data_IF_165544201386
#
_entry.id   IF_165544201386
#
_cell.length_a   1.000
_cell.length_b   1.000
_cell.length_c   1.000
_cell.angle_alpha   90.00
_cell.angle_beta   90.00
_cell.angle_gamma   90.00
#
_symmetry.space_group_name_H-M   'P 1'
#
loop_
_entity.id
_entity.type
_entity.pdbx_description
1 polymer ?
#
# COMPACT_ATOMS: atom_id res chain seq x y z
N UNK A 1 -0.58 -34.33 11.15
CA UNK A 1 -0.83 -33.14 10.53
C UNK A 1 -1.07 -32.43 11.91
N UNK A 2 -0.87 -31.04 11.62
CA UNK A 2 -1.09 -29.71 12.71
C UNK A 2 -2.25 -29.69 12.67
N UNK A 3 -3.23 -28.95 13.39
CA UNK A 3 -4.50 -28.81 13.18
C UNK A 3 -4.81 -27.03 12.83
N UNK A 4 -5.59 -26.50 12.31
CA UNK A 4 -5.75 -25.42 12.47
C UNK A 4 -5.76 -24.27 14.26
N UNK A 5 -6.43 -25.22 14.85
CA UNK A 5 -6.44 -24.63 16.20
C UNK A 5 -4.85 -24.41 16.81
N UNK A 6 -3.86 -25.16 15.50
CA UNK A 6 -2.68 -24.79 16.47
C UNK A 6 -1.78 -23.74 15.72
N UNK A 7 -2.82 -22.80 14.91
CA UNK A 7 -2.16 -21.80 13.90
C UNK A 7 -1.67 -20.77 14.72
N UNK A 8 0.07 -20.70 15.02
CA UNK A 8 0.86 -19.56 15.61
C UNK A 8 2.05 -19.15 15.46
N UNK A 9 2.77 -18.79 15.53
CA UNK A 9 4.06 -18.85 15.40
C UNK A 9 5.02 -19.54 16.21
N UNK A 10 6.13 -20.61 16.01
CA UNK A 10 7.00 -21.21 16.14
C UNK A 10 7.59 -20.71 17.14
N UNK A 11 7.54 -21.62 18.22
CA UNK A 11 7.98 -20.39 19.74
C UNK A 11 9.02 -20.12 19.82
N UNK A 12 10.08 -20.46 18.49
CA UNK A 12 11.65 -19.34 18.83
C UNK A 12 11.53 -18.05 18.55
N UNK A 13 9.81 -17.62 17.93
CA UNK A 13 9.60 -16.42 17.44
C UNK A 13 8.73 -16.10 17.81
N UNK A 14 7.73 -16.73 18.58
CA UNK A 14 6.37 -16.45 19.67
C UNK A 14 6.35 -14.84 20.47
N UNK A 15 7.79 -14.91 21.11
CA UNK A 15 8.04 -13.68 21.95
C UNK A 15 8.81 -12.78 21.56
N UNK A 16 9.43 -12.73 20.50
CA UNK A 16 10.20 -11.60 19.40
C UNK A 16 9.77 -10.54 19.90
N UNK A 17 10.43 -9.24 20.41
CA UNK A 17 10.29 -7.85 20.12
C UNK A 17 10.45 -7.15 18.82
N UNK A 18 9.03 -6.78 18.46
CA UNK A 18 8.80 -6.11 16.64
C UNK A 18 8.91 -4.74 17.43
N UNK A 19 9.73 -3.79 16.62
CA UNK A 19 10.13 -2.59 16.48
C UNK A 19 9.75 -2.08 14.80
N UNK A 20 9.85 -1.19 14.16
CA UNK A 20 9.84 -0.56 13.27
C UNK A 20 10.01 0.94 12.91
N UNK A 21 10.53 1.10 11.95
CA UNK A 21 10.86 2.55 11.76
C UNK A 21 10.95 3.05 10.27
N UNK A 22 10.28 4.42 10.23
CA UNK A 22 10.16 4.65 8.90
C UNK A 22 11.30 6.02 8.47
N UNK A 23 11.93 5.62 7.77
CA UNK A 23 13.23 6.77 7.13
C UNK A 23 12.85 7.33 6.03
N UNK A 24 13.27 8.86 5.67
CA UNK A 24 13.16 9.33 4.43
C UNK A 24 14.53 9.10 4.19
N UNK A 25 14.44 8.88 2.69
CA UNK A 25 15.51 8.54 1.77
C UNK A 25 15.28 9.60 0.57
N UNK A 26 16.52 10.04 0.31
CA UNK A 26 16.71 11.05 -1.14
C UNK A 26 17.49 10.30 -2.15
N UNK A 27 16.49 9.85 -2.95
CA UNK A 27 17.09 9.38 -4.13
C UNK A 27 17.04 10.89 -5.70
N UNK A 28 18.05 11.03 -5.66
CA UNK A 28 18.12 12.50 -6.35
C UNK A 28 16.86 13.52 -5.84
N UNK A 29 16.09 13.88 -6.73
CA UNK A 29 14.95 14.92 -6.09
C UNK A 29 13.78 14.01 -6.19
N UNK A 30 13.66 13.06 -5.31
CA UNK A 30 12.96 12.11 -5.28
C UNK A 30 12.64 11.47 -3.46
N UNK A 31 11.71 12.18 -2.84
CA UNK A 31 11.64 11.71 -1.75
C UNK A 31 10.93 10.39 -1.62
N UNK A 32 11.99 9.26 -1.18
CA UNK A 32 11.57 7.83 -0.66
C UNK A 32 10.94 7.09 0.47
N UNK A 33 10.16 7.17 0.63
CA UNK A 33 9.39 6.24 2.12
C UNK A 33 10.13 4.58 2.41
N UNK A 34 11.07 4.83 3.10
CA UNK A 34 12.09 3.43 3.44
C UNK A 34 11.33 2.98 5.13
N UNK A 35 10.65 1.98 5.04
CA UNK A 35 10.22 1.35 6.31
C UNK A 35 10.93 -0.07 6.55
N UNK A 36 11.34 0.17 7.75
CA UNK A 36 12.39 -1.00 8.06
C UNK A 36 11.70 -1.29 9.30
N UNK A 37 11.93 -2.89 9.82
CA UNK A 37 11.84 -3.34 10.81
C UNK A 37 12.76 -4.56 11.75
N UNK A 38 12.75 -3.99 13.47
CA UNK A 38 13.76 -4.67 13.76
C UNK A 38 13.03 -5.86 14.40
N UNK A 39 13.58 -7.14 14.42
CA UNK A 39 12.58 -8.46 15.12
C UNK A 39 13.85 -9.17 15.98
N UNK A 40 13.84 -8.81 17.60
CA UNK A 40 14.85 -9.01 18.32
C UNK A 40 16.53 -8.36 17.68
N UNK A 41 17.35 -9.56 17.99
CA UNK A 41 18.39 -9.44 17.47
C UNK A 41 18.92 -9.52 16.42
N UNK A 42 17.90 -9.90 15.16
CA UNK A 42 17.77 -10.08 13.66
C UNK A 42 18.62 -9.32 13.47
N UNK A 43 19.05 -9.24 11.94
CA UNK A 43 19.27 -8.23 11.11
C UNK A 43 17.98 -6.90 10.52
N UNK A 44 18.13 -5.81 10.50
CA UNK A 44 17.05 -4.98 10.52
C UNK A 44 16.69 -5.23 9.00
N UNK A 45 15.30 -5.30 8.95
CA UNK A 45 14.42 -5.85 7.88
C UNK A 45 13.77 -5.18 6.89
N UNK A 46 14.18 -4.95 5.35
CA UNK A 46 12.86 -3.70 4.82
C UNK A 46 11.44 -4.38 4.86
N UNK A 47 10.72 -3.24 4.40
CA UNK A 47 9.19 -3.76 4.31
C UNK A 47 9.04 -4.26 3.06
N UNK A 48 8.02 -5.06 2.93
CA UNK A 48 7.69 -6.26 1.67
C UNK A 48 7.21 -4.88 0.57
N UNK A 49 6.77 -3.81 1.03
CA UNK A 49 6.11 -2.39 -0.05
C UNK A 49 7.21 -1.72 0.14
N UNK A 50 8.26 -1.69 0.54
CA UNK A 50 9.94 -0.85 0.59
C UNK A 50 10.38 -1.72 -0.53
N UNK A 51 10.91 -2.69 -0.50
CA UNK A 51 11.50 -3.66 -1.49
C UNK A 51 10.24 -3.29 -3.13
N UNK A 52 9.38 -3.66 -2.74
CA UNK A 52 7.89 -3.27 -4.31
C UNK A 52 8.53 -2.33 -5.09
N UNK A 53 9.15 -0.97 -3.91
CA UNK A 53 9.00 0.53 -4.45
C UNK A 53 10.20 0.17 -6.00
N UNK A 54 11.05 -0.46 -5.56
CA UNK A 54 12.20 -0.82 -6.59
C UNK A 54 11.52 -1.09 -7.98
N UNK A 55 10.13 -1.69 -8.05
CA UNK A 55 9.79 -1.81 -9.72
C UNK A 55 9.24 -0.98 -9.83
N UNK A 56 8.84 0.43 -9.28
CA UNK A 56 8.73 1.79 -10.04
C UNK A 56 6.85 1.26 -10.28
N UNK A 57 6.32 2.45 -10.34
CA UNK A 57 5.12 2.74 -11.06
C UNK A 57 4.62 3.60 -11.77
N UNK A 58 4.98 3.06 -13.29
CA UNK A 58 4.89 4.09 -14.39
C UNK A 58 3.42 4.77 -14.32
N UNK A 59 2.70 4.14 -14.09
CA UNK A 59 0.91 4.63 -14.29
C UNK A 59 0.93 5.61 -13.07
N UNK A 60 1.43 5.47 -12.14
CA UNK A 60 0.94 6.17 -11.00
C UNK A 60 1.75 7.68 -11.14
N UNK A 61 3.37 7.53 -11.89
CA UNK A 61 3.61 8.52 -12.38
C UNK A 61 2.95 9.40 -13.60
N UNK A 62 2.35 8.81 -13.96
CA UNK A 62 1.83 9.18 -15.53
C UNK A 62 0.07 9.72 -14.90
N UNK A 63 -0.34 9.41 -13.91
CA UNK A 63 -1.20 9.69 -12.98
C UNK A 63 -1.17 11.10 -12.64
N UNK A 64 -0.28 11.28 -11.55
CA UNK A 64 0.52 11.95 -10.89
C UNK A 64 0.50 13.73 -11.83
N UNK A 65 0.90 13.23 -13.28
CA UNK A 65 1.51 14.07 -13.79
C UNK A 65 -0.44 14.73 -15.04
N UNK A 66 -0.66 14.12 -15.24
CA UNK A 66 -2.27 13.97 -15.52
C UNK A 66 -3.34 15.15 -14.51
N UNK A 67 -2.96 14.54 -13.01
CA UNK A 67 -3.81 15.74 -12.42
C UNK A 67 -3.33 16.73 -11.95
N UNK A 68 -1.72 16.92 -12.34
CA UNK A 68 -0.92 18.48 -11.69
C UNK A 68 -1.36 19.18 -13.88
N UNK A 69 -1.70 18.27 -14.89
CA UNK A 69 -2.04 19.06 -15.66
C UNK A 69 -3.69 19.59 -16.14
N UNK A 70 -4.87 18.14 -15.05
CA UNK A 70 -6.35 18.95 -14.95
C UNK A 70 -6.11 20.16 -14.47
N UNK A 71 -5.64 20.34 -12.90
CA UNK A 71 -5.48 21.38 -12.04
C UNK A 71 -5.06 22.60 -12.77
N UNK A 72 -3.85 22.62 -13.58
CA UNK A 72 -3.69 23.52 -14.26
C UNK A 72 -4.53 24.05 -15.65
N UNK A 73 -5.24 22.83 -16.02
CA UNK A 73 -6.35 23.25 -16.68
C UNK A 73 -7.70 24.08 -16.41
N UNK A 74 -7.77 23.63 -15.57
CA UNK A 74 -9.32 23.69 -14.60
C UNK A 74 -8.91 25.32 -14.11
N UNK A 75 -8.01 25.72 -13.57
CA UNK A 75 -7.33 27.11 -12.99
C UNK A 75 -7.46 27.99 -14.16
N UNK A 76 -6.98 27.67 -15.18
CA UNK A 76 -6.64 28.74 -16.26
C UNK A 76 -8.21 28.81 -17.19
N UNK A 77 -9.03 28.07 -17.02
CA UNK A 77 -10.27 28.16 -17.46
C UNK A 77 -11.35 28.93 -16.78
N UNK A 78 -11.48 28.63 -15.05
CA UNK A 78 -12.01 29.45 -14.20
C UNK A 78 -11.60 30.52 -13.89
N UNK A 79 -10.49 31.46 -14.02
CA UNK A 79 -10.22 33.05 -13.93
C UNK A 79 -9.66 33.11 -15.65
N UNK A 80 -10.24 34.55 -15.53
CA UNK A 80 -9.58 35.29 -17.12
C UNK A 80 -8.63 35.91 -16.60
N UNK A 81 -7.71 35.00 -17.39
CA UNK A 81 -6.10 35.67 -17.60
C UNK A 81 -5.87 36.92 -18.52
N UNK A 82 -5.35 37.85 -17.14
CA UNK A 82 -5.06 39.22 -17.85
C UNK A 82 -4.15 39.02 -19.07
N UNK A 83 -4.78 40.06 -19.97
CA UNK A 83 -3.71 40.08 -21.52
C UNK A 83 -2.20 40.42 -20.72
N UNK A 84 -1.31 39.31 -20.72
CA UNK A 84 -0.14 39.59 -20.48
C UNK A 84 0.99 40.21 -21.82
N UNK A 85 1.12 41.76 -21.54
CA UNK A 85 2.42 42.61 -22.41
C UNK A 85 3.26 41.48 -22.37
N UNK A 86 3.82 41.32 -23.49
CA UNK A 86 5.06 40.66 -24.09
C UNK A 86 6.52 41.40 -23.34
N UNK A 87 6.36 42.16 -22.83
CA UNK A 87 7.55 43.02 -22.28
C UNK A 87 7.52 42.43 -20.40
N UNK A 88 6.30 42.18 -20.20
CA UNK A 88 5.76 41.63 -18.64
C UNK A 88 6.74 40.30 -18.52
N UNK A 89 6.09 39.29 -19.72
CA UNK A 89 7.17 38.37 -19.43
C UNK A 89 8.73 38.04 -19.44
N UNK A 90 9.17 39.04 -19.59
CA UNK A 90 11.04 39.45 -20.02
C UNK A 90 11.79 39.87 -18.11
N UNK A 91 10.60 40.16 -17.37
CA UNK A 91 10.74 40.76 -16.41
C UNK A 91 10.60 39.81 -15.41
N UNK A 92 11.99 39.92 -14.18
CA UNK A 92 11.55 39.03 -13.34
C UNK A 92 11.07 39.78 -11.86
N UNK A 93 10.02 38.95 -11.09
CA UNK A 93 8.89 39.42 -10.32
C UNK A 93 7.97 40.15 -10.73
N UNK A 94 7.11 40.14 -12.06
CA UNK A 94 6.24 40.72 -12.22
C UNK A 94 4.86 40.21 -11.72
N UNK A 95 3.56 40.84 -11.19
CA UNK A 95 2.52 40.01 -10.63
C UNK A 95 2.22 38.78 -11.27
N UNK A 96 2.48 38.88 -12.88
CA UNK A 96 1.52 38.06 -13.71
C UNK A 96 3.27 36.11 -13.55
N UNK A 97 4.33 36.83 -13.63
CA UNK A 97 5.46 35.81 -12.98
C UNK A 97 5.10 34.93 -11.96
N UNK A 98 4.92 35.81 -10.94
CA UNK A 98 4.35 35.27 -9.49
C UNK A 98 2.99 34.41 -9.83
N UNK A 99 1.95 34.60 -10.44
CA UNK A 99 1.16 33.88 -10.53
C UNK A 99 1.36 32.59 -11.45
N UNK A 100 2.12 32.53 -12.66
CA UNK A 100 2.50 31.42 -12.95
C UNK A 100 3.25 30.46 -12.18
N UNK A 101 4.53 30.77 -11.53
CA UNK A 101 5.02 30.19 -10.49
C UNK A 101 4.10 29.56 -8.71
N UNK A 102 3.29 30.37 -8.92
CA UNK A 102 2.27 29.92 -8.04
C UNK A 102 1.46 29.28 -8.22
N UNK A 103 0.65 28.69 -9.81
CA UNK A 103 -0.19 27.84 -10.28
C UNK A 103 1.23 26.51 -10.55
N UNK A 104 2.18 26.79 -11.02
CA UNK A 104 3.01 25.79 -10.93
C UNK A 104 3.21 24.98 -9.97
N UNK A 105 3.57 25.69 -8.27
CA UNK A 105 3.46 25.09 -7.18
C UNK A 105 2.27 24.14 -7.19
N UNK A 106 1.11 25.03 -6.99
CA UNK A 106 -0.38 24.06 -6.77
C UNK A 106 -0.76 23.06 -7.93
N UNK A 107 -0.38 23.49 -8.97
CA UNK A 107 -0.58 21.85 -10.15
C UNK A 107 0.15 20.63 -9.88
N UNK A 108 1.56 20.75 -9.49
CA UNK A 108 2.54 20.02 -8.78
C UNK A 108 2.27 19.07 -7.80
N UNK A 109 1.57 20.13 -7.05
CA UNK A 109 1.25 19.94 -5.62
C UNK A 109 -0.24 19.03 -5.57
N UNK A 110 -0.59 19.17 -6.50
CA UNK A 110 -3.09 18.31 -6.74
C UNK A 110 -2.09 17.02 -6.55
N UNK A 111 -1.71 16.28 -7.48
CA UNK A 111 -1.31 14.99 -7.47
C UNK A 111 -1.18 14.34 -6.25
N UNK A 112 0.14 14.89 -5.27
CA UNK A 112 0.31 14.17 -3.80
C UNK A 112 -0.77 14.44 -3.05
N UNK A 113 -1.68 15.60 -3.28
CA UNK A 113 -2.48 16.05 -2.01
C UNK A 113 -3.43 14.73 -2.08
N UNK A 114 -3.90 14.40 -3.44
CA UNK A 114 -5.15 13.88 -3.74
C UNK A 114 -3.97 12.02 -3.56
N UNK A 115 -2.91 11.85 -3.64
CA UNK A 115 -2.55 10.89 -3.33
C UNK A 115 -2.99 9.95 -1.45
N UNK A 116 -2.10 11.35 -0.77
CA UNK A 116 -2.26 11.40 0.60
C UNK A 116 -3.66 11.34 1.02
N UNK A 117 -5.15 11.83 0.73
CA UNK A 117 -6.43 11.68 0.59
C UNK A 117 -6.73 10.08 0.69
N UNK A 118 -6.54 9.69 -0.93
CA UNK A 118 -6.50 8.27 -1.17
C UNK A 118 -6.13 6.98 -0.11
N UNK A 119 -4.77 7.55 0.72
CA UNK A 119 -3.96 6.86 1.38
C UNK A 119 -4.95 6.77 2.91
N UNK A 120 -5.08 7.85 3.15
CA UNK A 120 -5.68 7.86 4.36
C UNK A 120 -7.20 7.32 4.40
N UNK A 121 -8.06 7.54 3.77
CA UNK A 121 -9.39 6.88 3.27
C UNK A 121 -8.86 5.31 3.29
N UNK A 122 -7.93 5.05 2.58
CA UNK A 122 -7.75 3.63 2.58
C UNK A 122 -6.86 2.70 3.81
N UNK A 123 -6.52 3.79 4.68
CA UNK A 123 -5.87 3.59 5.96
C UNK A 123 -6.99 2.89 6.95
N UNK A 124 -7.76 4.05 6.83
CA UNK A 124 -9.12 3.94 7.29
C UNK A 124 -10.01 2.68 6.85
N UNK A 125 -10.29 2.60 6.52
CA UNK A 125 -10.93 1.49 5.45
C UNK A 125 -10.33 0.10 6.25
N UNK A 126 -9.38 0.01 5.89
CA UNK A 126 -8.26 -1.19 6.46
C UNK A 126 -8.70 -1.32 7.79
N UNK A 127 -8.58 -0.35 8.85
CA UNK A 127 -8.90 -0.48 10.53
C UNK A 127 -10.24 -1.12 10.69
N UNK A 128 -10.92 -0.56 9.47
CA UNK A 128 -12.18 -0.64 10.11
C UNK A 128 -12.97 -2.46 9.61
N UNK A 129 -12.35 -2.48 8.75
CA UNK A 129 -11.98 -3.81 8.18
C UNK A 129 -11.51 -4.87 9.30
N UNK A 130 -10.64 -4.72 9.81
CA UNK A 130 -9.95 -4.92 10.86
C UNK A 130 -11.11 -5.66 12.21
N UNK A 131 -10.97 -4.61 12.32
CA UNK A 131 -12.28 -4.61 13.75
C UNK A 131 -13.12 -4.99 13.47
N UNK A 132 -14.08 -4.87 12.26
CA UNK A 132 -14.61 -5.79 12.20
C UNK A 132 -14.79 -7.20 11.99
N UNK A 133 -13.96 -7.40 11.77
CA UNK A 133 -13.55 -9.14 11.36
C UNK A 133 -12.99 -9.58 13.05
N UNK A 134 -12.56 -8.84 13.48
CA UNK A 134 -12.44 -9.16 15.25
C UNK A 134 -13.62 -8.97 16.17
N UNK A 135 -14.77 -8.32 15.35
CA UNK A 135 -15.93 -7.60 16.38
C UNK A 135 -15.59 -6.87 17.52
N UNK A 136 -15.01 -6.03 16.97
CA UNK A 136 -14.24 -4.71 17.81
C UNK A 136 -15.14 -3.46 17.04
N UNK A 137 -14.96 -2.25 18.12
CA UNK A 137 -15.45 -0.77 17.72
C UNK A 137 -14.46 0.14 16.77
N UNK A 138 -14.52 0.72 15.92
CA UNK A 138 -13.64 1.36 15.03
C UNK A 138 -14.29 2.89 15.10
N UNK A 139 -12.79 3.30 15.40
CA UNK A 139 -12.94 4.75 15.28
C UNK A 139 -12.04 5.35 14.02
N UNK A 140 -12.06 5.77 13.15
CA UNK A 140 -11.89 7.01 12.16
C UNK A 140 -10.61 7.67 12.66
N UNK A 141 -9.82 7.28 12.14
CA UNK A 141 -8.00 7.76 12.75
C UNK A 141 -8.16 9.65 11.48
N UNK A 142 -8.72 9.42 10.62
CA UNK A 142 -8.38 10.90 9.57
C UNK A 142 -9.61 11.55 9.82
N UNK A 143 -10.67 11.02 10.53
CA UNK A 143 -12.39 11.93 10.74
C UNK A 143 -12.19 13.40 10.33
N UNK A 144 -11.30 13.99 10.90
CA UNK A 144 -11.36 15.57 10.84
C UNK A 144 -11.01 16.09 9.89
N UNK A 145 -9.86 14.93 9.28
CA UNK A 145 -9.27 15.47 7.31
C UNK A 145 -10.21 15.27 6.19
N UNK A 146 -11.83 14.74 6.78
CA UNK A 146 -12.32 14.02 5.41
C UNK A 146 -13.48 15.04 5.23
N UNK A 147 -13.33 15.54 3.92
CA UNK A 147 -14.90 15.97 3.59
C UNK A 147 -15.96 14.80 3.21
N UNK A 148 -17.12 15.37 2.85
CA UNK A 148 -18.22 14.43 2.60
C UNK A 148 -17.89 13.22 1.52
N UNK A 149 -16.87 13.77 0.64
CA UNK A 149 -16.67 12.85 -0.42
C UNK A 149 -15.75 11.91 0.34
N UNK A 150 -15.27 12.45 0.96
CA UNK A 150 -13.94 11.05 1.59
C UNK A 150 -14.83 10.33 2.65
N UNK A 151 -15.96 10.69 3.21
CA UNK A 151 -16.63 9.84 3.83
C UNK A 151 -17.71 9.05 3.36
N UNK A 152 -18.34 9.68 1.34
CA UNK A 152 -18.81 8.93 1.01
C UNK A 152 -18.29 7.87 0.09
N UNK A 153 -16.57 8.27 0.29
CA UNK A 153 -15.71 6.79 -0.24
C UNK A 153 -15.28 5.84 0.12
N UNK A 154 -15.32 6.53 2.22
CA UNK A 154 -15.17 5.54 3.21
C UNK A 154 -16.15 3.85 3.31
N UNK A 155 -17.34 5.00 3.43
CA UNK A 155 -18.63 3.88 3.25
C UNK A 155 -19.05 3.12 2.18
N UNK A 156 -18.82 3.64 1.19
CA UNK A 156 -18.36 2.72 -0.16
C UNK A 156 -17.82 1.65 -0.51
N UNK A 157 -16.48 1.60 0.27
CA UNK A 157 -15.55 0.88 0.31
C UNK A 157 -15.78 -0.53 1.01
N UNK A 158 -16.56 -0.09 2.36
CA UNK A 158 -16.76 -0.85 3.73
C UNK A 158 -18.51 -1.70 2.95
N UNK A 159 -19.29 -1.14 2.24
CA UNK A 159 -20.14 -1.55 1.68
C UNK A 159 -19.62 -2.27 0.76
N UNK A 160 -18.66 -2.32 0.07
CA UNK A 160 -18.18 -3.10 -0.97
C UNK A 160 -17.50 -4.55 -0.31
N UNK A 161 -16.68 -4.14 0.51
CA UNK A 161 -16.56 -5.47 1.88
C UNK A 161 -17.69 -6.55 2.05
N UNK A 162 -18.94 -5.31 2.90
CA UNK A 162 -20.13 -6.43 3.48
C UNK A 162 -20.61 -7.30 2.07
N UNK A 163 -20.42 -6.60 1.04
CA UNK A 163 -20.84 -7.55 -0.23
C UNK A 163 -19.92 -8.86 -0.27
N UNK A 164 -18.87 -8.22 -0.43
CA UNK A 164 -17.64 -9.35 -0.25
C UNK A 164 -18.13 -10.58 0.15
N UNK A 165 -18.00 -10.38 1.63
CA UNK A 165 -18.53 -11.08 2.67
C UNK A 165 -19.91 -12.11 2.32
N UNK A 166 -20.99 -11.38 2.20
CA UNK A 166 -22.04 -11.93 1.97
C UNK A 166 -22.39 -12.89 0.79
N UNK A 167 -21.06 -12.35 -0.46
CA UNK A 167 -21.52 -13.35 -1.16
C UNK A 167 -20.52 -15.28 -0.87
N UNK A 168 -19.15 -14.57 -0.06
CA UNK A 168 -18.67 -15.41 0.41
C UNK A 168 -19.69 -16.67 1.56
N UNK A 169 -20.81 -16.19 2.44
CA UNK A 169 -21.30 -16.46 3.40
C UNK A 169 -22.69 -17.42 2.34
N UNK A 170 -22.55 -16.84 1.28
CA UNK A 170 -23.95 -17.45 0.32
C UNK A 170 -23.35 -18.48 -0.37
N UNK A 171 -21.70 -18.46 -0.97
CA UNK A 171 -21.06 -19.56 -1.73
C UNK A 171 -21.09 -20.68 -0.48
N UNK A 172 -21.16 -20.77 0.85
CA UNK A 172 -21.04 -21.32 1.97
C UNK A 172 -19.00 -21.91 2.08
N UNK A 173 -18.76 -20.62 1.41
CA UNK A 173 -17.23 -20.45 2.42
C UNK A 173 -17.57 -19.37 3.37
N UNK A 174 -16.97 -20.25 4.28
CA UNK A 174 -17.36 -18.98 5.94
C UNK A 174 -15.74 -19.35 6.31
N UNK A 175 -15.36 -18.23 5.90
CA UNK A 175 -14.37 -17.16 6.24
C UNK A 175 -14.31 -17.18 7.38
N UNK A 176 -12.98 -16.86 8.50
CA UNK A 176 -12.93 -16.73 9.80
C UNK A 176 -11.46 -16.03 9.97
N UNK A 177 -11.29 -14.63 10.40
CA UNK A 177 -9.75 -14.31 10.86
C UNK A 177 -9.41 -15.56 11.68
N UNK A 178 -7.89 -15.42 11.26
CA UNK A 178 -7.17 -15.88 12.34
C UNK A 178 -6.16 -14.88 12.76
N UNK A 179 -5.57 -13.90 11.88
CA UNK A 179 -4.87 -13.19 11.70
C UNK A 179 -5.44 -11.64 11.31
N UNK A 180 -5.15 -10.39 11.85
CA UNK A 180 -5.06 -9.42 11.40
C UNK A 180 -4.50 -8.39 11.76
N UNK A 181 -3.30 -7.48 10.85
CA UNK A 181 -2.71 -6.52 10.90
C UNK A 181 -1.28 -7.41 11.49
N UNK A 182 -1.30 -8.47 11.39
CA UNK A 182 -0.13 -9.06 12.26
C UNK A 182 1.19 -8.69 11.76
N UNK A 183 2.46 -8.39 12.43
CA UNK A 183 3.48 -8.08 11.69
C UNK A 183 4.10 -9.82 11.45
N UNK A 184 4.47 -9.69 9.90
CA UNK A 184 5.20 -11.08 9.25
C UNK A 184 6.70 -10.66 9.34
N UNK A 185 7.92 -12.02 9.44
CA UNK A 185 9.29 -11.67 8.70
C UNK A 185 9.79 -12.88 8.19
N UNK A 186 10.45 -12.68 7.36
CA UNK A 186 11.26 -14.11 6.69
C UNK A 186 12.67 -14.41 7.50
N UNK A 187 12.77 -15.29 8.26
CA UNK A 187 13.92 -15.66 8.58
C UNK A 187 14.98 -15.84 7.75
N UNK A 188 14.56 -16.59 6.75
CA UNK A 188 15.34 -17.20 5.48
C UNK A 188 15.64 -15.59 4.50
N UNK A 189 15.11 -14.74 4.43
CA UNK A 189 15.53 -13.54 3.38
C UNK A 189 15.62 -12.59 3.95
N UNK A 190 15.25 -12.11 5.34
CA UNK A 190 15.40 -10.75 5.77
C UNK A 190 14.31 -9.80 5.26
N UNK A 191 13.18 -9.82 5.35
CA UNK A 191 12.21 -8.60 5.55
C UNK A 191 10.82 -9.03 5.75
N UNK A 192 10.08 -7.69 6.11
CA UNK A 192 9.07 -7.91 7.09
C UNK A 192 7.62 -7.07 6.53
N UNK A 193 6.65 -7.50 7.05
CA UNK A 193 5.51 -6.38 6.49
C UNK A 193 4.35 -7.18 7.80
N UNK A 194 3.34 -6.39 7.38
CA UNK A 194 2.18 -6.85 8.23
C UNK A 194 0.68 -6.77 7.17
N UNK A 195 0.92 -8.16 6.86
CA UNK A 195 -0.58 -8.61 5.81
C UNK A 195 -1.85 -8.62 6.51
N UNK A 196 -3.41 -7.56 5.44
CA UNK A 196 -3.94 -7.51 6.13
C UNK A 196 -4.65 -8.27 7.11
N UNK A 197 -4.89 -9.60 6.21
CA UNK A 197 -5.90 -10.52 7.10
C UNK A 197 -5.45 -12.22 7.00
N UNK A 198 -4.81 -13.12 7.38
CA UNK A 198 -5.12 -14.39 7.48
C UNK A 198 -6.23 -14.87 8.05
N UNK A 199 -6.97 -16.06 7.01
CA UNK A 199 -7.95 -16.28 6.88
C UNK A 199 -8.20 -17.84 6.68
N UNK A 200 -9.06 -18.47 7.27
CA UNK A 200 -9.42 -19.46 7.08
C UNK A 200 -10.75 -19.99 6.82
N UNK A 201 -11.18 -20.90 6.09
CA UNK A 201 -12.32 -21.67 5.89
C UNK A 201 -12.85 -23.50 6.30
N UNK A 202 -11.31 -23.74 7.36
CA UNK A 202 -11.80 -24.84 8.04
C UNK A 202 -10.87 -25.78 7.53
N UNK A 203 -10.49 -25.79 5.99
CA UNK A 203 -9.48 -26.51 5.44
C UNK A 203 -8.49 -26.06 4.73
N UNK A 204 -8.57 -24.63 4.48
CA UNK A 204 -7.29 -23.76 3.39
C UNK A 204 -7.06 -22.89 4.63
N UNK A 205 -5.50 -22.12 4.58
CA UNK A 205 -5.16 -21.09 4.96
C UNK A 205 -5.01 -19.90 3.52
N UNK A 206 -5.39 -18.85 3.97
CA UNK A 206 -5.92 -17.95 2.46
C UNK A 206 -5.12 -16.36 3.13
N UNK A 207 -4.25 -15.83 2.63
CA UNK A 207 -3.80 -14.77 2.94
C UNK A 207 -4.59 -13.22 1.94
N UNK A 208 -5.49 -12.80 2.52
CA UNK A 208 -5.94 -11.59 1.76
C UNK A 208 -5.47 -10.15 1.90
N UNK A 209 -5.90 -9.46 1.14
CA UNK A 209 -5.06 -8.08 1.31
C UNK A 209 -5.88 -7.03 0.26
N UNK A 210 -6.92 -5.97 1.23
CA UNK A 210 -7.38 -5.18 0.67
C UNK A 210 -6.46 -4.28 -0.58
N UNK A 211 -7.83 -3.70 -0.72
CA UNK A 211 -6.60 -2.75 -2.06
C UNK A 211 -8.42 -1.93 -2.23
N UNK A 212 -7.88 -0.18 -2.02
CA UNK A 212 -8.88 0.53 -2.47
C UNK A 212 -8.66 1.87 -3.69
N UNK A 213 -7.72 1.35 -4.34
CA UNK A 213 -6.89 2.36 -5.45
C UNK A 213 -8.09 2.13 -6.10
N UNK A 214 -7.68 2.48 -7.60
CA UNK A 214 -7.80 3.25 -8.72
C UNK A 214 -7.50 1.65 -9.73
N UNK A 215 -7.00 0.48 -9.31
CA UNK A 215 -7.52 -0.78 -9.92
C UNK A 215 -6.51 -1.20 -9.46
N UNK A 216 -6.49 -2.64 -9.39
CA UNK A 216 -5.17 -4.13 -9.39
C UNK A 216 -4.19 -3.80 -10.13
N UNK A 217 -2.65 -4.12 -9.51
CA UNK A 217 -1.43 -3.78 -10.45
C UNK A 217 -0.76 -5.89 -9.96
N UNK A 218 -0.15 -5.44 -10.79
CA UNK A 218 0.77 -7.26 -10.79
C UNK A 218 1.31 -6.91 -9.36
N UNK A 219 2.30 -5.92 -8.90
CA UNK A 219 2.55 -5.83 -8.24
C UNK A 219 2.38 -6.19 -6.45
N UNK A 220 0.77 -6.02 -6.10
CA UNK A 220 0.09 -7.02 -5.06
C UNK A 220 -0.22 -8.19 -5.11
N UNK A 221 -0.09 -9.27 -6.49
CA UNK A 221 0.39 -10.44 -6.24
C UNK A 221 1.49 -11.00 -5.74
N UNK A 222 2.43 -9.90 -5.94
CA UNK A 222 4.77 -10.15 -5.42
C UNK A 222 3.76 -9.67 -4.01
N UNK A 223 3.35 -8.78 -3.39
CA UNK A 223 3.00 -8.57 -2.31
C UNK A 223 2.40 -9.72 -1.16
N UNK A 224 1.64 -9.93 -1.55
CA UNK A 224 0.44 -11.19 -1.16
C UNK A 224 1.52 -12.67 -0.99
N UNK A 225 1.96 -12.42 -1.86
CA UNK A 225 3.03 -14.14 -2.37
C UNK A 225 4.51 -13.70 -1.19
N UNK A 226 5.14 -12.58 -0.76
CA UNK A 226 5.72 -12.34 0.00
C UNK A 226 5.20 -12.72 1.57
N UNK A 227 4.09 -12.20 1.87
CA UNK A 227 3.38 -12.39 2.85
C UNK A 227 2.86 -14.24 3.04
N UNK A 228 2.58 -14.37 2.49
CA UNK A 228 2.59 -16.01 2.33
C UNK A 228 3.86 -17.00 2.77
N UNK A 229 4.81 -16.64 2.29
CA UNK A 229 6.08 -16.88 2.33
C UNK A 229 6.34 -16.66 3.78
N UNK A 230 6.38 -15.55 4.01
CA UNK A 230 6.89 -14.99 5.78
C UNK A 230 5.57 -15.93 6.77
N UNK A 231 4.36 -15.60 6.21
CA UNK A 231 3.50 -16.46 7.53
C UNK A 231 4.49 -18.17 7.14
N UNK A 232 4.18 -18.94 6.02
CA UNK A 232 4.86 -20.01 6.60
C UNK A 232 6.18 -20.34 7.37
N UNK A 233 6.96 -19.80 6.68
CA UNK A 233 7.93 -19.23 7.56
C UNK A 233 8.24 -19.73 9.07
N UNK A 234 7.20 -18.62 9.47
CA UNK A 234 7.38 -18.76 11.22
C UNK A 234 6.06 -19.28 11.70
N UNK A 235 5.39 -20.31 10.67
CA UNK A 235 4.16 -20.72 11.46
C UNK A 235 4.59 -22.48 11.07
N UNK A 236 4.88 -22.82 10.00
CA UNK A 236 5.39 -24.09 9.70
C UNK A 236 3.96 -24.21 8.91
N UNK A 237 2.76 -23.68 8.60
CA UNK A 237 1.54 -24.26 7.85
C UNK A 237 1.48 -23.77 6.39
N UNK A 238 1.28 -24.18 5.56
CA UNK A 238 1.20 -23.95 4.06
C UNK A 238 0.19 -22.93 3.77
N UNK A 239 0.65 -22.00 3.54
CA UNK A 239 -0.68 -21.05 2.70
C UNK A 239 -1.70 -21.66 1.15
N UNK A 240 -2.44 -22.31 1.62
CA UNK A 240 -3.18 -22.63 -0.08
C UNK A 240 -3.47 -21.50 -1.11
N UNK A 241 -3.68 -20.28 -0.24
CA UNK A 241 -4.28 -19.22 -1.35
C UNK A 241 -3.72 -17.64 -0.84
N UNK A 242 -3.38 -17.20 -2.18
CA UNK A 242 -3.13 -15.23 -1.64
C UNK A 242 -4.62 -14.98 -2.93
N UNK A 243 -5.38 -13.70 -1.90
CA UNK A 243 -6.09 -12.83 -2.89
C UNK A 243 -5.77 -11.52 -2.36
N UNK A 244 -6.43 -10.76 -3.67
CA UNK A 244 -6.42 -9.65 -3.49
C UNK A 244 -7.61 -8.88 -3.76
N UNK A 245 -8.43 -8.54 -2.73
CA UNK A 245 -9.84 -7.53 -3.04
C UNK A 245 -9.39 -6.40 -3.07
N UNK A 246 -10.15 -5.91 -4.03
CA UNK A 246 -10.55 -4.24 -4.48
C UNK A 246 -11.92 -4.26 -3.98
N UNK A 247 -11.81 -3.26 -3.60
CA UNK A 247 -13.05 -2.77 -2.73
C UNK A 247 -13.52 -1.43 -3.42
N UNK A 248 -14.55 -1.59 -4.20
CA UNK A 248 -14.92 -0.19 -5.10
C UNK A 248 -15.24 1.09 -4.28
N UNK A 249 -14.56 2.35 -4.13
CA UNK A 249 -15.27 3.57 -3.23
C UNK A 249 -15.81 4.54 -4.26
N UNK A 250 -16.40 4.18 -5.36
CA UNK A 250 -17.18 4.95 -6.39
C UNK A 250 -18.36 3.82 -6.49
N UNK A 251 -18.34 3.13 -6.62
CA UNK A 251 -19.87 2.27 -6.64
C UNK A 251 -19.81 1.17 -5.76
N UNK A 252 -20.97 0.40 -5.95
CA UNK A 252 -20.89 -0.92 -4.97
C UNK A 252 -20.52 -2.09 -5.60
N UNK A 253 -19.74 -2.67 -4.84
CA UNK A 253 -18.49 -3.52 -5.75
C UNK A 253 -17.54 -3.84 -5.18
N UNK A 254 -17.05 -5.13 -5.69
CA UNK A 254 -15.78 -5.65 -5.51
C UNK A 254 -14.87 -6.34 -6.28
N UNK A 255 -13.55 -7.18 -6.77
CA UNK A 255 -13.19 -7.45 -7.43
C UNK A 255 -12.03 -8.41 -6.63
N UNK A 256 -11.88 -9.94 -6.83
CA UNK A 256 -11.42 -10.99 -6.40
C UNK A 256 -10.51 -11.45 -7.13
N UNK A 257 -8.92 -11.22 -6.98
CA UNK A 257 -8.08 -11.86 -7.63
C UNK A 257 -7.23 -13.14 -6.75
N UNK A 258 -7.12 -14.22 -7.45
CA UNK A 258 -6.24 -15.19 -6.61
C UNK A 258 -4.68 -14.83 -7.60
N UNK A 259 -3.89 -15.32 -6.94
CA UNK A 259 -2.35 -15.31 -6.99
C UNK A 259 -2.29 -16.94 -8.07
N UNK A 260 -2.45 -17.54 -9.20
CA UNK A 260 -2.55 -18.67 -9.38
C UNK A 260 -1.50 -19.12 -8.76
N UNK A 261 -0.24 -18.99 -9.14
CA UNK A 261 0.99 -19.84 -8.22
C UNK A 261 1.87 -19.08 -7.73
N UNK A 262 1.39 -18.27 -6.04
CA UNK A 262 1.94 -17.69 -5.18
C UNK A 262 3.47 -17.87 -5.50
N UNK A 263 4.22 -19.35 -5.53
CA UNK A 263 5.25 -19.60 -5.08
C UNK A 263 5.88 -19.26 -6.28
N UNK A 264 5.32 -18.74 -7.68
CA UNK A 264 6.14 -18.29 -8.40
C UNK A 264 6.22 -16.48 -8.35
N UNK A 265 5.07 -15.92 -7.70
CA UNK A 265 5.10 -14.97 -7.98
C UNK A 265 6.04 -14.32 -6.58
N UNK A 266 6.06 -15.49 -5.42
CA UNK A 266 7.52 -14.58 -4.62
C UNK A 266 8.36 -15.22 -5.40
N UNK A 267 8.82 -16.12 -6.36
CA UNK A 267 10.37 -15.30 -7.02
C UNK A 267 10.35 -13.91 -7.46
N UNK A 268 9.53 -13.27 -8.27
CA UNK A 268 9.96 -11.66 -8.18
C UNK A 268 9.98 -10.96 -7.16
N UNK A 269 9.40 -11.70 -6.19
CA UNK A 269 9.56 -11.00 -4.64
C UNK A 269 11.02 -10.79 -4.64
N UNK A 270 11.70 -12.11 -4.35
CA UNK A 270 13.29 -12.26 -4.06
C UNK A 270 14.07 -11.58 -5.17
N UNK A 271 13.38 -11.59 -6.74
CA UNK A 271 14.23 -10.37 -7.25
C UNK A 271 14.36 -8.81 -7.20
N UNK A 272 13.18 -8.73 -6.61
CA UNK A 272 13.21 -7.24 -6.33
C UNK A 272 14.23 -7.21 -4.97
N UNK A 273 13.87 -7.66 -4.01
CA UNK A 273 14.81 -7.84 -2.71
C UNK A 273 16.03 -7.73 -2.90
N UNK A 274 16.70 -8.63 -3.92
CA UNK A 274 18.14 -8.76 -4.31
C UNK A 274 18.35 -7.33 -5.35
N UNK A 275 17.46 -6.72 -6.08
CA UNK A 275 18.11 -5.16 -6.50
C UNK A 275 18.17 -4.78 -5.45
N UNK A 276 16.83 -4.44 -4.45
CA UNK A 276 17.20 -3.74 -3.08
C UNK A 276 18.51 -3.57 -2.50
N UNK A 277 18.56 -5.00 -2.08
CA UNK A 277 19.45 -5.28 -1.10
C UNK A 277 20.77 -4.28 -1.79
N UNK A 278 21.38 -4.80 -3.21
CA UNK A 278 22.35 -4.68 -4.24
C UNK A 278 22.28 -3.06 -4.11
N UNK A 279 20.98 -2.25 -4.29
CA UNK A 279 21.73 -0.64 -4.28
C UNK A 279 22.03 -0.78 -2.83
N UNK A 280 21.34 -0.94 -1.71
CA UNK A 280 21.39 -0.55 -0.60
C UNK A 280 23.33 -1.11 -0.21
N UNK A 281 23.27 -1.72 -0.21
CA UNK A 281 25.55 -2.26 -0.37
C UNK A 281 26.21 -1.46 -1.19
N UNK A 282 25.30 -0.67 -1.97
CA UNK A 282 25.88 0.21 -2.67
C UNK A 282 26.89 -0.57 -4.23
N UNK A 283 26.08 -0.79 -4.67
CA UNK A 283 26.47 -1.38 -6.59
C UNK A 283 28.15 -0.15 -7.34
N UNK A 284 27.82 0.62 -6.96
CA UNK A 284 28.54 1.77 -7.20
C UNK A 284 29.73 2.49 -6.35
N UNK A 285 31.19 2.26 -6.06
CA UNK A 285 31.71 2.80 -4.99
C UNK A 285 32.33 3.74 -5.76
N UNK A 286 32.93 5.18 -5.55
CA UNK A 286 33.43 6.19 -5.77
C UNK A 286 35.20 6.18 -5.51
N UNK A 287 35.57 5.78 -6.38
CA UNK A 287 37.36 5.23 -6.49
C UNK A 287 38.39 6.93 -5.98
N UNK A 288 37.44 7.73 -5.36
CA UNK A 288 38.30 9.00 -4.43
C UNK A 288 38.51 8.72 -3.63
N UNK A 289 39.46 7.80 -2.99
CA UNK A 289 40.74 8.02 -2.05
C UNK A 289 41.59 8.77 -2.36
#
# INVERSE_FOLDING_TARGET
>A
MQTLSEFGFKPEYAELAVTHRADDVWSGDTQMFERWYQIGDMPSMPSVTTVLDMIGKPGLRDWKMNKAWEHAYNVAMAEPWPQCPEEELKRPKTSWRARLDALKRESKAAGPTLLDRARKIGEDVHGAIAAELLNQPYTMQHIDDFNDEDRDQFDMAMQSFYAWMAEHIKSGERLQPLWTEQTIWSPEHLYAGSPDVVLTDGSKLIVADWKTGAGVYPEYGVQVSAYANGIQELTGFPIDECRVVHLSKKELGYKEYLTKDWSQAFKSFKASLHLFNAWHDGILTSNNS
#
